data_IF_406814560462
#
_entry.id   IF_406814560462
#
_cell.length_a   1.000
_cell.length_b   1.000
_cell.length_c   1.000
_cell.angle_alpha   90.00
_cell.angle_beta   90.00
_cell.angle_gamma   90.00
#
_symmetry.space_group_name_H-M   'P 1'
#
loop_
_entity.id
_entity.type
_entity.pdbx_description
1 polymer ?
#
# COMPACT_ATOMS: atom_id res chain seq x y z
N UNK A 1 2.87 14.79 16.45
CA UNK A 1 4.01 15.22 15.78
C UNK A 1 3.97 14.91 14.39
N UNK A 2 4.31 16.15 13.82
CA UNK A 2 4.54 16.28 12.69
C UNK A 2 5.20 14.88 11.46
N UNK A 3 4.84 14.02 10.96
CA UNK A 3 5.30 13.23 9.41
C UNK A 3 5.26 14.26 8.77
N UNK A 4 6.55 14.36 8.06
CA UNK A 4 7.23 14.62 7.12
C UNK A 4 6.94 14.29 5.55
N UNK A 5 4.88 14.71 4.83
CA UNK A 5 4.92 14.01 3.72
C UNK A 5 5.96 14.52 2.79
N UNK A 6 6.54 13.90 1.71
CA UNK A 6 7.71 13.82 1.31
C UNK A 6 6.84 14.82 -0.26
N UNK A 7 7.52 16.05 -0.55
CA UNK A 7 6.60 16.81 -1.12
C UNK A 7 7.35 16.33 -2.59
N UNK A 8 6.68 15.75 -3.60
CA UNK A 8 7.60 15.87 -5.06
C UNK A 8 6.89 17.00 -5.43
N UNK A 9 7.58 18.26 -5.48
CA UNK A 9 7.30 19.23 -6.56
C UNK A 9 7.18 19.38 -7.75
N UNK A 10 6.21 19.67 -8.28
CA UNK A 10 5.10 20.07 -9.41
C UNK A 10 6.39 20.85 -10.37
N UNK A 11 7.33 20.16 -11.05
CA UNK A 11 7.67 20.94 -11.92
C UNK A 11 7.14 22.04 -13.02
N UNK A 12 7.01 22.77 -12.47
CA UNK A 12 6.72 23.90 -13.59
C UNK A 12 7.31 24.38 -14.63
N UNK A 13 7.12 24.50 -15.72
CA UNK A 13 8.59 24.29 -17.34
C UNK A 13 8.47 26.54 -16.75
N UNK A 14 9.92 26.87 -17.46
CA UNK A 14 9.93 27.87 -17.80
C UNK A 14 10.34 28.15 -18.98
N UNK A 15 9.35 28.55 -19.99
CA UNK A 15 9.46 28.95 -21.40
C UNK A 15 10.45 30.30 -21.14
N UNK A 16 11.33 29.48 -22.33
CA UNK A 16 12.10 30.74 -23.14
C UNK A 16 12.02 30.72 -24.54
N UNK A 17 11.71 31.50 -25.17
CA UNK A 17 10.99 31.15 -26.43
C UNK A 17 12.29 31.78 -27.46
N UNK A 18 12.09 31.35 -28.91
CA UNK A 18 13.23 31.67 -29.92
C UNK A 18 14.69 30.85 -29.95
N UNK A 19 14.59 30.16 -31.27
CA UNK A 19 14.25 30.43 -32.86
C UNK A 19 14.03 29.30 -33.72
N UNK A 20 13.64 29.54 -34.73
CA UNK A 20 13.18 28.54 -35.69
C UNK A 20 14.59 27.69 -36.45
N UNK A 21 14.40 26.61 -36.92
CA UNK A 21 14.62 26.05 -37.67
C UNK A 21 13.83 24.72 -38.04
N UNK A 22 13.54 24.35 -39.20
CA UNK A 22 12.60 23.53 -39.82
C UNK A 22 13.60 22.75 -40.22
N UNK A 23 13.50 21.37 -39.61
CA UNK A 23 14.73 20.14 -40.63
C UNK A 23 13.35 19.01 -39.81
N UNK A 24 12.95 18.57 -41.25
CA UNK A 24 11.93 17.42 -40.73
C UNK A 24 13.09 16.19 -40.96
N UNK A 25 13.39 16.20 -39.15
CA UNK A 25 14.41 14.98 -39.75
C UNK A 25 13.26 13.52 -38.79
N UNK A 26 13.28 12.99 -39.73
CA UNK A 26 13.14 11.39 -39.71
C UNK A 26 13.52 10.74 -38.15
N UNK A 27 12.53 10.33 -37.48
CA UNK A 27 13.29 10.26 -35.84
C UNK A 27 14.07 9.47 -35.57
N UNK A 28 15.20 9.15 -35.38
CA UNK A 28 16.50 8.10 -35.48
C UNK A 28 15.87 7.24 -34.56
N UNK A 29 15.31 5.94 -34.98
CA UNK A 29 15.19 4.61 -34.28
C UNK A 29 16.05 4.19 -32.98
N UNK A 30 15.95 4.73 -32.29
CA UNK A 30 17.27 4.61 -31.41
C UNK A 30 17.44 2.82 -30.83
N UNK A 31 18.49 2.37 -30.49
CA UNK A 31 18.24 0.55 -30.80
C UNK A 31 17.31 0.62 -29.16
N UNK A 32 17.13 -0.82 -28.71
CA UNK A 32 16.99 -1.38 -27.49
C UNK A 32 17.96 -0.83 -26.40
N UNK A 33 19.67 -0.98 -26.25
CA UNK A 33 20.94 -0.77 -25.98
C UNK A 33 20.64 0.58 -25.58
N UNK A 34 20.21 1.20 -26.32
CA UNK A 34 19.85 3.02 -25.74
C UNK A 34 18.79 2.55 -24.82
N UNK A 35 18.09 2.44 -24.69
CA UNK A 35 17.15 2.09 -23.59
C UNK A 35 16.98 1.19 -22.28
N UNK A 36 18.26 0.21 -22.13
CA UNK A 36 18.68 -0.46 -21.47
C UNK A 36 19.53 0.94 -20.53
N UNK A 37 20.36 1.51 -21.30
CA UNK A 37 21.26 2.33 -20.76
C UNK A 37 20.22 3.88 -19.68
N UNK A 38 19.57 4.46 -20.68
CA UNK A 38 18.64 5.45 -19.72
C UNK A 38 17.55 4.87 -18.73
N UNK A 39 17.27 3.55 -18.65
CA UNK A 39 16.68 2.91 -17.50
C UNK A 39 17.22 2.37 -16.54
N UNK A 40 18.67 2.19 -17.10
CA UNK A 40 19.66 1.75 -15.42
C UNK A 40 20.21 3.15 -14.91
N UNK A 41 20.09 3.94 -15.49
CA UNK A 41 20.44 5.58 -14.63
C UNK A 41 19.42 5.44 -13.28
N UNK A 42 18.13 4.91 -13.32
CA UNK A 42 17.03 5.28 -12.44
C UNK A 42 18.20 4.07 -10.81
N UNK A 43 18.75 2.73 -11.62
CA UNK A 43 19.37 2.26 -10.42
C UNK A 43 20.60 3.02 -9.61
N UNK A 44 21.87 3.18 -10.87
CA UNK A 44 22.80 3.69 -10.43
C UNK A 44 22.76 5.15 -10.55
N UNK A 45 22.33 5.91 -10.53
CA UNK A 45 22.06 7.30 -10.54
C UNK A 45 21.00 7.74 -9.23
N UNK A 46 20.09 7.48 -9.33
CA UNK A 46 18.29 7.43 -8.96
C UNK A 46 17.93 8.46 -10.22
N UNK A 47 18.53 8.39 -11.18
CA UNK A 47 17.75 9.44 -12.29
C UNK A 47 16.69 8.76 -13.39
N UNK A 48 15.33 9.48 -13.03
CA UNK A 48 14.14 9.09 -13.92
C UNK A 48 14.54 9.28 -15.19
N UNK A 49 14.59 8.95 -15.87
CA UNK A 49 14.93 9.31 -17.50
C UNK A 49 13.82 9.52 -18.58
N UNK A 50 13.00 10.58 -18.99
CA UNK A 50 11.71 10.42 -20.46
C UNK A 50 12.38 9.77 -21.13
N UNK A 51 14.09 9.82 -21.81
CA UNK A 51 14.76 8.66 -22.77
C UNK A 51 14.39 7.75 -22.55
N UNK A 52 13.70 6.71 -21.51
CA UNK A 52 14.01 5.24 -21.28
C UNK A 52 12.86 4.71 -21.94
N UNK A 53 11.99 5.56 -22.64
CA UNK A 53 10.50 5.25 -22.60
C UNK A 53 9.83 4.08 -21.81
N UNK A 54 9.66 4.49 -20.59
CA UNK A 54 9.12 3.97 -20.06
C UNK A 54 6.90 3.20 -20.38
N UNK A 55 6.54 4.36 -21.17
CA UNK A 55 5.70 4.19 -21.36
C UNK A 55 4.92 2.92 -22.16
N UNK A 56 6.50 2.45 -23.03
CA UNK A 56 6.73 1.01 -23.33
C UNK A 56 6.89 -0.15 -22.88
N UNK A 57 6.78 0.39 -21.60
CA UNK A 57 7.69 -1.05 -20.97
C UNK A 57 6.33 -1.58 -20.16
N UNK A 58 6.70 -3.12 -20.48
CA UNK A 58 5.57 -3.73 -19.54
C UNK A 58 5.85 -3.78 -17.93
N UNK A 59 5.29 -3.80 -17.00
CA UNK A 59 5.65 -3.98 -15.44
C UNK A 59 5.22 -5.46 -15.06
N UNK A 60 5.83 -6.11 -13.94
CA UNK A 60 7.16 -5.84 -13.64
C UNK A 60 8.28 -5.54 -14.91
N UNK A 61 9.17 -4.83 -14.70
CA UNK A 61 10.57 -5.20 -15.32
C UNK A 61 11.85 -5.17 -14.41
N UNK A 62 12.84 -5.92 -14.78
CA UNK A 62 13.64 -6.52 -13.96
C UNK A 62 15.08 -5.21 -14.33
N UNK A 63 15.08 -4.32 -13.70
CA UNK A 63 16.34 -3.33 -13.88
C UNK A 63 17.68 -4.03 -13.36
N UNK A 64 17.86 -4.59 -12.24
CA UNK A 64 19.23 -5.03 -11.94
C UNK A 64 19.61 -6.15 -11.04
N UNK A 65 20.22 -7.03 -11.58
CA UNK A 65 20.13 -8.66 -10.96
C UNK A 65 21.57 -8.63 -10.32
N UNK A 66 21.99 -9.89 -9.40
CA UNK A 66 22.78 -9.99 -8.18
C UNK A 66 22.71 -9.24 -7.43
N UNK A 67 21.99 -8.52 -7.00
CA UNK A 67 22.16 -7.58 -5.87
C UNK A 67 21.99 -7.98 -5.09
N UNK A 68 23.05 -7.91 -4.07
CA UNK A 68 22.15 -8.26 -2.47
C UNK A 68 21.25 -7.64 -1.75
N UNK A 69 20.23 -7.74 -0.81
CA UNK A 69 19.37 -7.14 -0.36
C UNK A 69 19.55 -5.75 0.63
N UNK A 70 21.42 -5.84 0.98
CA UNK A 70 21.68 -5.11 1.56
C UNK A 70 21.85 -3.60 0.85
N UNK A 71 22.63 -4.03 -0.17
CA UNK A 71 22.93 -2.92 -1.52
C UNK A 71 21.73 -2.66 -2.08
N UNK A 72 20.68 -3.37 -2.34
CA UNK A 72 19.26 -2.55 -2.72
C UNK A 72 18.81 -1.60 -1.27
N UNK A 73 18.64 -1.99 -0.20
CA UNK A 73 18.09 -1.13 1.28
C UNK A 73 19.35 0.12 1.13
N UNK A 74 20.27 0.01 0.97
CA UNK A 74 21.07 1.32 0.88
C UNK A 74 20.77 2.22 -0.11
N UNK A 75 20.50 1.40 -1.49
CA UNK A 75 20.11 2.50 -2.37
C UNK A 75 18.70 3.00 -2.44
N UNK A 76 17.80 2.07 -2.11
CA UNK A 76 16.19 2.83 -1.66
C UNK A 76 16.30 4.19 -0.92
N UNK A 77 17.58 4.05 -0.05
CA UNK A 77 17.44 5.19 0.89
C UNK A 77 18.50 5.94 0.38
N UNK A 78 19.29 5.77 -0.20
CA UNK A 78 20.03 6.98 -0.93
C UNK A 78 19.82 7.93 -1.52
N UNK A 79 18.91 7.17 -2.75
CA UNK A 79 18.05 7.90 -4.12
C UNK A 79 16.81 8.22 -3.33
N UNK A 80 16.17 7.54 -1.96
CA UNK A 80 14.58 8.04 -1.72
C UNK A 80 13.65 7.60 -2.78
N UNK A 81 14.14 6.20 -3.09
CA UNK A 81 13.36 5.71 -4.17
C UNK A 81 11.80 4.90 -3.80
N UNK A 82 11.21 5.05 -2.94
CA UNK A 82 10.25 4.04 -2.55
C UNK A 82 8.79 3.69 -3.42
N UNK A 83 8.26 2.68 -3.03
CA UNK A 83 6.90 2.09 -3.72
C UNK A 83 6.94 1.89 -5.36
N UNK A 84 8.40 2.24 -5.92
CA UNK A 84 8.50 2.05 -7.60
C UNK A 84 9.04 0.87 -7.11
N UNK A 85 10.26 0.24 -6.22
CA UNK A 85 11.05 -0.84 -6.71
C UNK A 85 10.92 -1.85 -5.45
N UNK A 86 11.04 -2.92 -5.75
CA UNK A 86 10.98 -4.18 -5.15
C UNK A 86 11.86 -5.16 -5.43
N UNK A 87 12.80 -6.21 -4.37
CA UNK A 87 13.94 -6.87 -4.42
C UNK A 87 13.40 -8.46 -4.00
N UNK A 88 13.44 -9.16 -5.31
CA UNK A 88 13.16 -10.40 -5.12
C UNK A 88 14.47 -11.07 -5.64
N UNK A 89 14.58 -12.43 -4.56
CA UNK A 89 15.64 -12.96 -5.15
C UNK A 89 17.07 -12.45 -5.85
N UNK A 90 17.69 -11.38 -5.33
CA UNK A 90 18.84 -10.83 -5.66
C UNK A 90 18.47 -10.24 -7.38
N UNK A 91 17.32 -9.88 -7.59
CA UNK A 91 16.87 -8.83 -8.93
C UNK A 91 16.39 -7.47 -7.68
N UNK A 92 16.02 -6.61 -8.69
CA UNK A 92 15.50 -5.46 -8.19
C UNK A 92 14.39 -5.24 -9.85
N UNK A 93 13.37 -5.20 -9.19
CA UNK A 93 12.29 -5.38 -10.15
C UNK A 93 11.71 -3.49 -10.02
N UNK A 94 11.21 -2.60 -10.95
CA UNK A 94 10.06 -1.62 -11.31
C UNK A 94 9.33 -2.94 -11.44
N UNK A 95 7.88 -2.19 -10.16
CA UNK A 95 6.61 -2.70 -10.44
C UNK A 95 5.73 -1.69 -10.71
N UNK A 96 6.04 -0.25 -10.39
CA UNK A 96 5.08 0.51 -10.41
C UNK A 96 5.71 2.21 -10.77
N UNK A 97 5.73 2.56 -11.45
CA UNK A 97 5.61 4.24 -11.73
C UNK A 97 5.62 5.66 -11.41
N UNK A 98 6.22 6.27 -10.69
CA UNK A 98 5.90 7.59 -9.67
C UNK A 98 4.50 8.13 -10.80
N UNK A 99 3.29 8.04 -10.16
CA UNK A 99 2.40 9.16 -10.78
C UNK A 99 1.49 9.63 -10.11
N UNK A 100 0.55 10.76 -10.17
CA UNK A 100 -0.19 11.52 -9.99
C UNK A 100 -1.41 10.60 -9.46
N UNK A 101 -1.84 9.91 -10.44
CA UNK A 101 -3.08 9.57 -10.16
C UNK A 101 -3.36 8.22 -8.87
N UNK A 102 -1.82 7.78 -9.11
CA UNK A 102 -1.27 6.35 -8.20
C UNK A 102 -1.52 7.55 -6.37
N UNK A 103 -0.50 8.53 -6.27
CA UNK A 103 -0.62 8.95 -5.29
C UNK A 103 -1.71 9.34 -4.34
N UNK A 104 -2.27 10.53 -5.42
CA UNK A 104 -4.11 10.99 -4.81
C UNK A 104 -4.67 10.00 -4.25
N UNK A 105 -4.70 8.60 -5.02
CA UNK A 105 -5.78 7.56 -4.65
C UNK A 105 -5.07 6.53 -3.12
N UNK A 106 -4.10 6.65 -3.18
CA UNK A 106 -3.74 6.11 -1.65
C UNK A 106 -3.72 7.24 -0.54
N UNK A 107 -3.45 8.50 -0.97
CA UNK A 107 -4.17 9.65 0.09
C UNK A 107 -5.29 9.50 0.29
N UNK A 108 -6.45 9.47 -0.57
CA UNK A 108 -8.07 9.21 -0.44
C UNK A 108 -7.99 8.29 0.57
N UNK A 109 -7.12 6.87 0.57
CA UNK A 109 -7.85 5.75 1.15
C UNK A 109 -7.71 6.29 2.41
N UNK A 110 -6.04 6.26 2.64
CA UNK A 110 -5.43 6.88 3.89
C UNK A 110 -5.99 8.06 4.77
N UNK A 111 -6.68 8.91 4.08
CA UNK A 111 -7.87 9.46 4.82
C UNK A 111 -8.80 9.43 5.29
N UNK A 112 -9.83 8.49 4.64
CA UNK A 112 -10.84 7.73 5.04
C UNK A 112 -10.52 6.79 6.14
N UNK A 113 -9.06 6.41 6.50
CA UNK A 113 -9.27 5.08 7.67
C UNK A 113 -9.05 6.29 8.59
N UNK A 114 -7.95 7.27 8.71
CA UNK A 114 -7.66 7.76 9.36
C UNK A 114 -8.75 9.14 9.98
N UNK A 115 -9.88 8.88 9.33
CA UNK A 115 -10.76 9.74 9.78
C UNK A 115 -11.93 8.94 10.74
N UNK A 116 -11.80 7.32 10.04
CA UNK A 116 -12.73 6.28 11.27
C UNK A 116 -11.93 6.17 12.15
N UNK A 117 -10.47 5.91 12.09
CA UNK A 117 -9.77 5.72 13.33
C UNK A 117 -9.35 7.06 14.78
N UNK A 118 -10.24 8.11 14.25
CA UNK A 118 -9.34 9.28 15.17
C UNK A 118 -10.13 9.51 16.43
N UNK A 119 -11.15 8.82 16.66
CA UNK A 119 -11.60 8.35 18.16
C UNK A 119 -10.93 7.48 19.03
N UNK A 120 -9.92 6.70 18.41
CA UNK A 120 -9.02 6.01 19.46
C UNK A 120 -7.74 6.95 19.06
N UNK A 121 -7.24 7.96 18.50
CA UNK A 121 -5.83 8.85 18.73
C UNK A 121 -5.65 8.70 20.22
N UNK A 122 -4.50 8.79 20.04
CA UNK A 122 -3.80 8.84 21.78
C UNK A 122 -4.02 7.44 22.87
N UNK A 123 -4.85 6.53 22.13
CA UNK A 123 -5.11 5.43 23.05
C UNK A 123 -4.55 4.47 23.12
N UNK A 124 -4.73 3.57 23.80
CA UNK A 124 -4.48 1.92 23.69
C UNK A 124 -4.89 1.37 22.36
N UNK A 125 -6.06 1.84 21.92
CA UNK A 125 -6.88 1.07 20.32
C UNK A 125 -6.35 1.88 19.69
N UNK A 126 -5.23 2.75 19.85
CA UNK A 126 -4.83 4.03 18.27
C UNK A 126 -4.14 2.88 17.01
N UNK A 127 -4.57 2.95 16.25
CA UNK A 127 -4.80 2.81 14.86
C UNK A 127 -3.39 3.71 14.53
N UNK A 128 -1.90 2.85 13.91
CA UNK A 128 -0.60 3.71 13.29
C UNK A 128 -0.94 3.67 12.01
N UNK A 129 -0.47 4.76 11.04
CA UNK A 129 -0.27 4.58 10.07
C UNK A 129 1.53 4.49 9.62
N UNK A 130 1.84 3.24 9.19
CA UNK A 130 2.95 3.16 9.11
C UNK A 130 3.91 3.60 7.38
N UNK A 131 2.41 3.86 6.72
CA UNK A 131 2.78 4.06 5.46
C UNK A 131 3.66 3.03 4.72
N UNK A 132 4.72 3.52 3.76
CA UNK A 132 5.65 2.36 2.96
C UNK A 132 6.90 2.14 3.98
N UNK A 133 6.68 1.52 5.23
CA UNK A 133 7.26 0.88 5.74
C UNK A 133 7.73 -0.59 5.10
N UNK A 134 9.01 -0.38 5.19
CA UNK A 134 9.70 -2.25 3.89
C UNK A 134 9.42 -3.25 5.15
N UNK A 135 9.08 -3.76 4.16
CA UNK A 135 9.24 -5.19 5.09
C UNK A 135 10.32 -6.13 4.42
N UNK A 136 10.55 -7.64 4.91
CA UNK A 136 11.37 -8.42 4.49
C UNK A 136 11.20 -10.08 4.91
N UNK A 137 11.17 -10.73 3.73
CA UNK A 137 11.49 -12.18 4.50
C UNK A 137 13.12 -12.30 4.11
N UNK A 138 13.33 -13.55 3.70
CA UNK A 138 14.73 -14.11 3.01
C UNK A 138 14.82 -14.08 1.62
N UNK A 139 13.61 -14.20 1.09
CA UNK A 139 14.02 -13.68 -0.39
C UNK A 139 13.29 -12.54 -1.05
N UNK A 140 12.34 -12.15 -0.63
CA UNK A 140 11.51 -10.65 -0.91
C UNK A 140 11.47 -9.59 0.06
N UNK A 141 12.01 -8.30 -0.25
CA UNK A 141 11.81 -6.65 -0.13
C UNK A 141 10.73 -6.20 -0.64
N UNK A 142 9.76 -5.92 0.64
CA UNK A 142 8.50 -5.01 -0.56
C UNK A 142 8.22 -4.03 0.91
N UNK A 143 7.79 -3.08 0.19
CA UNK A 143 6.84 -1.47 0.31
C UNK A 143 5.37 -1.84 -0.14
N UNK A 144 4.63 -1.74 1.28
CA UNK A 144 3.07 -1.65 0.79
C UNK A 144 2.74 0.35 0.40
N UNK A 145 2.39 0.42 -0.15
CA UNK A 145 1.53 1.46 -0.86
C UNK A 145 0.89 3.06 0.48
N UNK A 146 0.39 1.86 1.49
CA UNK A 146 0.15 2.11 2.75
C UNK A 146 -0.13 1.47 3.53
N UNK A 147 -0.06 1.51 5.17
CA UNK A 147 -0.12 0.32 5.40
C UNK A 147 -0.22 0.92 7.36
N UNK A 148 -0.93 0.00 7.93
CA UNK A 148 -1.17 0.68 9.20
C UNK A 148 -1.18 -1.01 10.43
N UNK A 149 -0.54 -0.67 11.76
CA UNK A 149 -1.13 -1.65 12.33
C UNK A 149 -1.60 -0.72 14.08
N UNK A 150 -2.21 -1.80 15.00
CA UNK A 150 -2.47 -1.02 16.41
C UNK A 150 -1.36 -0.73 17.28
N UNK A 151 -1.22 0.16 17.60
CA UNK A 151 -0.14 1.09 18.83
C UNK A 151 0.54 -0.07 19.66
N UNK A 152 -0.21 -0.93 20.23
CA UNK A 152 0.30 -1.93 21.13
C UNK A 152 0.95 -2.96 20.41
N UNK A 153 0.69 -3.25 18.97
CA UNK A 153 1.54 -4.33 18.67
C UNK A 153 2.89 -3.96 17.49
N UNK A 154 3.11 -2.43 17.79
CA UNK A 154 4.55 -1.56 17.03
C UNK A 154 5.60 -1.71 16.68
N UNK A 155 5.80 -3.01 18.10
CA UNK A 155 7.04 -4.04 17.79
C UNK A 155 7.41 -5.25 17.12
N UNK A 156 6.27 -5.41 16.17
CA UNK A 156 6.19 -6.21 15.28
C UNK A 156 6.94 -5.79 13.78
N UNK A 157 7.30 -7.00 13.06
CA UNK A 157 7.50 -6.32 11.73
C UNK A 157 6.89 -5.80 10.84
N UNK A 158 5.62 -6.60 10.97
CA UNK A 158 4.58 -6.76 9.69
C UNK A 158 3.30 -6.28 10.08
N UNK A 159 2.94 -5.35 9.24
CA UNK A 159 1.47 -4.62 9.28
C UNK A 159 0.62 -5.38 9.26
N UNK A 160 -0.73 -5.26 10.39
CA UNK A 160 -1.79 -5.94 10.12
C UNK A 160 -2.81 -5.44 8.63
N UNK A 161 -2.94 -4.01 8.32
CA UNK A 161 -3.67 -4.05 6.97
C UNK A 161 -2.68 -3.47 6.27
N UNK A 162 -2.54 -3.64 4.92
CA UNK A 162 -2.15 -3.10 3.72
C UNK A 162 -2.78 -3.22 2.60
N UNK A 163 -2.82 -1.31 1.80
CA UNK A 163 -3.18 -1.24 0.83
C UNK A 163 -2.24 -0.70 -0.34
N UNK A 164 -2.64 -1.07 -1.30
CA UNK A 164 -2.06 -1.71 -2.70
C UNK A 164 -2.74 -1.05 -3.50
N UNK A 165 -2.34 0.51 -4.61
CA UNK A 165 -2.88 0.64 -5.50
C UNK A 165 -2.17 0.68 -6.94
N UNK A 166 -2.48 -0.66 -7.71
CA UNK A 166 -2.01 -0.54 -9.16
C UNK A 166 -2.75 0.63 -10.10
N UNK A 167 -1.30 1.36 -10.89
CA UNK A 167 -1.76 2.00 -11.70
C UNK A 167 -1.45 1.57 -12.94
N UNK A 168 0.17 1.88 -12.63
CA UNK A 168 1.01 1.33 -13.67
C UNK A 168 1.48 -0.21 -14.09
N UNK A 169 1.52 -1.02 -12.83
CA UNK A 169 1.22 -2.22 -12.17
C UNK A 169 0.13 -2.93 -12.94
N UNK A 170 0.14 -4.36 -13.08
CA UNK A 170 -0.54 -5.04 -13.43
C UNK A 170 -1.54 -5.41 -11.92
N UNK A 171 -2.69 -6.28 -12.75
CA UNK A 171 -3.07 -6.76 -11.66
C UNK A 171 -2.64 -7.87 -10.72
N UNK A 172 -2.13 -8.76 -11.76
CA UNK A 172 -1.78 -9.68 -11.22
C UNK A 172 -0.48 -9.97 -10.65
N UNK A 173 0.40 -8.95 -10.71
CA UNK A 173 1.46 -8.96 -9.90
C UNK A 173 0.88 -8.38 -8.66
N UNK A 174 0.02 -7.22 -8.48
CA UNK A 174 -0.75 -6.60 -6.99
C UNK A 174 -1.42 -8.03 -6.47
N UNK A 175 -2.11 -8.64 -7.13
CA UNK A 175 -2.76 -9.91 -6.60
C UNK A 175 -1.80 -10.87 -6.24
N UNK A 176 -0.33 -11.17 -6.56
CA UNK A 176 0.75 -11.85 -6.58
C UNK A 176 1.50 -11.05 -5.06
N UNK A 177 1.16 -10.05 -4.55
CA UNK A 177 1.57 -9.46 -3.06
C UNK A 177 1.46 -9.88 -2.09
N UNK A 178 -0.50 -10.44 -2.57
CA UNK A 178 -1.16 -11.14 -1.48
C UNK A 178 -0.04 -12.19 -1.10
N UNK A 179 0.07 -13.25 -1.74
CA UNK A 179 0.99 -14.23 -1.53
C UNK A 179 2.17 -13.83 -0.32
N UNK A 180 2.42 -12.40 -0.29
CA UNK A 180 3.84 -12.21 0.03
C UNK A 180 2.91 -11.31 2.12
N UNK A 181 1.94 -10.61 1.41
CA UNK A 181 1.54 -9.80 2.28
C UNK A 181 0.63 -10.98 3.82
N UNK A 182 -0.32 -11.55 3.05
CA UNK A 182 -1.43 -12.44 4.04
C UNK A 182 -0.55 -14.06 4.10
N UNK A 183 1.02 -14.01 4.08
CA UNK A 183 1.35 -15.19 4.60
C UNK A 183 1.06 -15.40 5.99
N UNK A 184 0.83 -16.90 6.53
CA UNK A 184 1.14 -16.71 7.49
C UNK A 184 1.88 -15.88 9.06
N UNK A 185 1.54 -15.38 9.78
CA UNK A 185 2.42 -14.61 10.86
C UNK A 185 2.60 -13.01 10.23
N UNK A 186 2.16 -12.58 9.29
CA UNK A 186 2.19 -11.53 8.47
C UNK A 186 0.97 -10.39 8.80
N UNK A 187 0.37 -9.95 7.40
CA UNK A 187 -0.67 -9.20 7.25
C UNK A 187 -1.63 -10.03 8.00
N UNK A 188 -2.51 -9.02 7.98
CA UNK A 188 -4.42 -9.90 8.14
C UNK A 188 -5.11 -9.59 7.14
N UNK A 189 -4.98 -8.49 7.02
CA UNK A 189 -6.22 -7.43 6.07
C UNK A 189 -5.26 -6.78 4.78
N UNK A 190 -6.30 -6.56 3.50
CA UNK A 190 -5.47 -6.47 2.71
C UNK A 190 -6.49 -5.78 1.18
N UNK A 191 -6.05 -4.32 0.98
CA UNK A 191 -7.15 -3.98 0.11
C UNK A 191 -6.20 -3.76 -1.47
N UNK A 192 -6.45 -4.00 -2.04
CA UNK A 192 -5.98 -3.60 -3.25
C UNK A 192 -7.45 -2.64 -4.36
N UNK A 193 -6.41 -1.82 -4.60
CA UNK A 193 -7.15 -0.99 -5.95
C UNK A 193 -6.70 -0.60 -6.97
N UNK A 194 -7.04 -1.54 -8.41
CA UNK A 194 -6.47 -0.76 -9.38
C UNK A 194 -6.97 0.08 -10.07
N UNK A 195 -6.53 1.22 -10.55
CA UNK A 195 -6.70 2.65 -11.68
C UNK A 195 -6.34 1.78 -12.85
N UNK A 196 -7.28 2.51 -13.83
CA UNK A 196 -7.36 1.81 -15.25
C UNK A 196 -6.51 3.34 -15.69
N UNK A 197 -5.59 2.68 -16.62
CA UNK A 197 -4.43 3.90 -17.31
C UNK A 197 -5.29 4.95 -18.13
N UNK A 198 -5.22 6.54 -17.67
CA UNK A 198 -5.45 7.32 -17.98
C UNK A 198 -4.39 8.22 -18.76
N UNK A 199 -4.78 8.87 -19.86
CA UNK A 199 -3.52 10.30 -20.49
C UNK A 199 -3.00 11.21 -19.33
N UNK A 200 -1.94 11.49 -19.63
CA UNK A 200 -1.29 12.12 -18.32
C UNK A 200 -2.26 13.58 -18.19
N UNK A 201 -2.44 13.92 -17.21
CA UNK A 201 -3.40 14.90 -16.76
C UNK A 201 -5.11 14.99 -16.59
N UNK A 202 -5.34 13.40 -16.68
CA UNK A 202 -6.78 13.40 -16.72
C UNK A 202 -7.27 12.69 -15.03
N UNK A 203 -8.35 12.94 -14.91
CA UNK A 203 -8.51 11.95 -14.14
C UNK A 203 -9.29 10.32 -14.35
N UNK A 204 -8.72 9.86 -13.57
CA UNK A 204 -8.93 8.42 -13.75
C UNK A 204 -10.55 7.85 -13.79
N UNK A 205 -11.41 7.04 -14.71
CA UNK A 205 -12.51 6.88 -14.66
C UNK A 205 -13.26 5.76 -14.31
N UNK A 206 -12.34 4.74 -14.25
CA UNK A 206 -12.46 3.83 -14.24
C UNK A 206 -11.67 2.92 -13.29
N UNK A 207 -12.09 2.77 -11.30
CA UNK A 207 -11.43 2.30 -10.80
C UNK A 207 -11.76 0.99 -10.18
N UNK A 208 -11.04 -0.36 -9.78
CA UNK A 208 -12.08 -1.58 -8.80
C UNK A 208 -11.41 -1.91 -7.88
N UNK A 209 -11.84 -1.77 -6.61
CA UNK A 209 -11.21 -2.37 -5.35
C UNK A 209 -12.02 -4.07 -5.35
N UNK A 210 -10.79 -4.56 -4.49
CA UNK A 210 -11.01 -5.42 -3.83
C UNK A 210 -10.34 -5.46 -2.30
N UNK A 211 -10.82 -6.28 -1.72
CA UNK A 211 -10.91 -6.63 0.41
C UNK A 211 -10.63 -8.23 0.56
N UNK A 212 -9.32 -8.03 1.12
CA UNK A 212 -9.11 -9.72 1.41
C UNK A 212 -8.67 -9.45 3.11
N UNK A 213 -9.39 -10.76 3.41
CA UNK A 213 -9.37 -10.86 4.76
C UNK A 213 -8.89 -12.20 5.70
N UNK A 214 -7.76 -12.41 6.27
CA UNK A 214 -8.02 -14.08 6.32
C UNK A 214 -8.37 -14.28 7.44
N UNK A 215 -9.48 -13.47 8.33
CA UNK A 215 -10.45 -13.43 9.41
C UNK A 215 -11.65 -13.85 8.81
N UNK A 216 -12.19 -13.86 7.72
CA UNK A 216 -12.87 -13.81 6.76
C UNK A 216 -13.75 -14.94 6.36
N UNK A 217 -12.98 -16.36 6.51
CA UNK A 217 -13.36 -17.70 6.32
C UNK A 217 -12.27 -18.73 5.79
N UNK A 218 -12.27 -20.24 6.06
CA UNK A 218 -11.49 -20.92 5.37
C UNK A 218 -11.73 -20.91 4.05
N UNK A 219 -11.14 -20.17 3.13
CA UNK A 219 -10.85 -20.41 1.64
C UNK A 219 -10.28 -21.61 1.55
N UNK A 220 -10.56 -22.28 0.38
CA UNK A 220 -9.51 -23.64 -0.42
C UNK A 220 -8.44 -23.52 0.29
N UNK A 221 -8.19 -24.25 0.48
CA UNK A 221 -6.44 -24.36 1.35
C UNK A 221 -5.60 -24.09 0.30
N UNK A 222 -4.93 -22.95 0.59
CA UNK A 222 -3.91 -21.87 -0.21
C UNK A 222 -4.61 -20.72 -0.41
N UNK A 223 -5.88 -19.99 -0.74
CA UNK A 223 -6.37 -19.30 -0.96
C UNK A 223 -6.94 -18.04 0.00
N UNK A 224 -6.03 -16.86 0.11
CA UNK A 224 -6.97 -15.99 0.50
C UNK A 224 -8.56 -15.42 0.69
N UNK A 225 -9.33 -15.03 1.69
CA UNK A 225 -10.70 -15.37 1.49
C UNK A 225 -10.40 -13.52 0.77
N UNK A 226 -11.35 -13.83 -0.53
CA UNK A 226 -11.91 -12.34 -1.13
C UNK A 226 -13.77 -11.88 -0.10
N UNK A 227 -13.17 -11.17 0.33
CA UNK A 227 -14.42 -10.39 0.75
C UNK A 227 -15.37 -9.21 0.45
N UNK A 228 -14.58 -8.48 -0.64
CA UNK A 228 -15.86 -7.50 -1.30
C UNK A 228 -15.06 -7.10 -2.33
N UNK A 229 -15.61 -7.18 -3.55
CA UNK A 229 -15.76 -6.19 -4.91
C UNK A 229 -16.29 -5.35 -5.52
N UNK A 230 -15.67 -4.10 -5.95
CA UNK A 230 -16.89 -3.12 -6.77
C UNK A 230 -15.72 -2.41 -7.59
N UNK A 231 -16.31 -2.00 -8.52
CA UNK A 231 -16.35 -0.56 -9.49
C UNK A 231 -16.61 0.83 -8.88
N UNK A 232 -15.66 1.49 -8.75
CA UNK A 232 -16.04 3.32 -7.97
C UNK A 232 -15.88 4.12 -8.58
N UNK A 233 -15.48 3.68 -10.26
CA UNK A 233 -15.01 5.18 -11.13
C UNK A 233 -16.83 5.86 -11.46
N UNK A 234 -15.91 6.76 -12.33
CA UNK A 234 -17.00 7.66 -13.20
C UNK A 234 -17.45 7.07 -14.37
N UNK A 235 -17.10 5.87 -15.21
CA UNK A 235 -17.64 5.20 -16.07
C UNK A 235 -17.18 3.36 -15.49
N UNK A 236 -18.27 2.79 -16.09
CA UNK A 236 -18.16 1.61 -16.02
C UNK A 236 -16.93 0.66 -17.33
N UNK A 237 -16.75 -0.56 -17.14
CA UNK A 237 -16.23 -1.53 -18.27
C UNK A 237 -16.69 -1.69 -19.67
N UNK A 238 -17.98 -1.11 -19.95
CA UNK A 238 -18.81 -0.45 -21.22
C UNK A 238 -18.63 0.89 -21.50
N UNK A 239 -17.65 1.97 -20.54
CA UNK A 239 -17.76 2.94 -20.86
C UNK A 239 -18.98 3.86 -20.39
N UNK A 240 -20.04 3.18 -19.80
CA UNK A 240 -21.00 3.58 -19.52
C UNK A 240 -21.13 4.75 -18.02
N UNK A 241 -22.14 5.75 -17.86
CA UNK A 241 -21.63 6.59 -16.65
C UNK A 241 -22.04 5.20 -15.64
N UNK A 242 -20.89 5.52 -14.34
CA UNK A 242 -20.73 4.82 -13.30
C UNK A 242 -21.41 6.14 -12.22
N UNK A 243 -22.55 5.88 -11.37
CA UNK A 243 -22.77 7.00 -10.71
C UNK A 243 -23.27 6.28 -9.14
N UNK A 244 -22.49 6.22 -8.19
CA UNK A 244 -22.63 5.53 -6.97
C UNK A 244 -22.68 6.96 -5.58
N UNK A 245 -23.28 5.70 -4.70
CA UNK A 245 -24.30 7.29 -3.75
C UNK A 245 -22.90 6.51 -2.46
N UNK A 246 -23.66 7.15 -1.54
CA UNK A 246 -22.61 7.45 -0.47
C UNK A 246 -23.41 6.38 0.77
N UNK A 247 -22.64 5.21 0.63
CA UNK A 247 -22.69 4.10 1.54
C UNK A 247 -23.23 3.07 0.10
N UNK A 248 -22.86 2.64 -0.92
CA UNK A 248 -23.12 1.91 -1.82
C UNK A 248 -21.55 0.98 -2.47
N UNK A 249 -20.40 1.72 -1.65
CA UNK A 249 -19.02 1.24 -2.29
C UNK A 249 -18.14 0.96 -1.08
N UNK A 250 -18.92 0.14 -0.06
CA UNK A 250 -18.30 -0.03 1.16
C UNK A 250 -17.06 -1.47 1.79
N UNK A 251 -15.76 -0.97 1.80
CA UNK A 251 -15.02 -1.96 2.61
C UNK A 251 -15.33 -2.04 3.98
N UNK A 252 -15.56 -2.73 4.65
CA UNK A 252 -15.84 -3.19 6.15
C UNK A 252 -14.02 -3.79 6.56
N UNK A 253 -13.17 -3.26 7.44
CA UNK A 253 -12.29 -3.90 7.83
C UNK A 253 -12.82 -4.19 9.61
N UNK A 254 -12.25 -5.59 9.46
CA UNK A 254 -13.04 -6.24 10.54
C UNK A 254 -11.89 -5.74 11.85
N UNK A 255 -12.25 -5.59 13.06
CA UNK A 255 -11.48 -4.95 14.33
C UNK A 255 -10.88 -6.45 15.09
N UNK A 256 -11.41 -7.90 14.45
CA UNK A 256 -10.90 -9.35 14.76
C UNK A 256 -9.92 -9.74 14.02
N UNK A 257 -9.98 -8.57 12.58
CA UNK A 257 -8.61 -9.14 11.43
C UNK A 257 -7.45 -7.78 11.96
N UNK A 258 -8.04 -6.18 11.91
CA UNK A 258 -6.93 -5.43 12.31
C UNK A 258 -6.34 -5.79 13.69
N UNK A 259 -6.80 -6.69 14.72
CA UNK A 259 -6.45 -6.73 16.43
C UNK A 259 -5.85 -7.98 16.63
N UNK A 260 -5.85 -9.19 15.38
CA UNK A 260 -5.68 -10.16 15.35
C UNK A 260 -4.51 -11.25 16.16
N UNK A 261 -3.80 -10.50 16.18
CA UNK A 261 -2.91 -10.60 17.03
C UNK A 261 -2.82 -10.32 18.05
N UNK A 262 -3.82 -9.52 19.19
CA UNK A 262 -4.29 -9.05 20.43
C UNK A 262 -5.22 -10.69 20.95
N UNK A 263 -4.22 -11.26 21.62
CA UNK A 263 -4.57 -11.82 22.97
C UNK A 263 -5.34 -11.16 23.73
N UNK A 264 -6.74 -11.10 24.22
CA UNK A 264 -7.21 -10.52 24.92
C UNK A 264 -6.86 -11.64 26.35
N UNK A 265 -6.38 -11.19 27.25
CA UNK A 265 -6.28 -11.93 28.80
C UNK A 265 -7.63 -12.97 29.06
N UNK A 266 -7.15 -14.10 29.15
CA UNK A 266 -8.36 -14.83 28.47
C UNK A 266 -9.82 -15.01 29.81
N UNK A 267 -10.74 -14.20 29.54
CA UNK A 267 -11.85 -14.17 30.40
C UNK A 267 -11.56 -15.08 31.34
N UNK A 268 -11.62 -14.79 32.54
CA UNK A 268 -11.50 -16.00 33.75
C UNK A 268 -11.97 -17.01 33.40
N UNK A 269 -11.10 -18.37 32.86
CA UNK A 269 -11.56 -19.13 33.87
C UNK A 269 -12.12 -18.69 35.29
N UNK A 270 -13.22 -19.90 35.30
CA UNK A 270 -13.62 -20.24 37.09
C UNK A 270 -12.68 -20.57 37.52
N UNK A 271 -12.47 -19.96 38.62
CA UNK A 271 -11.59 -20.80 39.78
C UNK A 271 -11.39 -22.16 39.61
N UNK A 272 -10.91 -22.88 39.52
CA UNK A 272 -10.84 -24.22 39.33
C UNK A 272 -9.11 -24.58 40.37
N UNK A 273 -9.87 -24.44 41.93
CA UNK A 273 -9.18 -24.44 42.73
C UNK A 273 -8.28 -25.61 43.18
N UNK A 274 -7.13 -25.36 43.39
CA UNK A 274 -5.95 -26.53 44.48
C UNK A 274 -5.05 -26.55 43.27
N UNK A 275 -3.93 -26.31 43.49
CA UNK A 275 -2.65 -26.82 42.80
C UNK A 275 -1.86 -25.99 41.65
N UNK A 276 -1.45 -24.73 42.47
CA UNK A 276 -0.63 -23.84 41.58
C UNK A 276 0.92 -24.11 41.73
N UNK A 277 1.68 -24.41 41.03
CA UNK A 277 2.72 -24.91 41.09
C UNK A 277 3.80 -23.49 41.99
N UNK A 278 4.84 -23.51 42.07
CA UNK A 278 5.82 -22.01 43.34
C UNK A 278 5.83 -21.69 41.59
N UNK A 279 5.58 -19.99 42.12
CA UNK A 279 5.78 -18.92 41.18
C UNK A 279 7.13 -18.61 40.87
N UNK A 280 7.64 -18.67 39.69
CA UNK A 280 9.23 -18.65 39.73
C UNK A 280 9.60 -16.93 40.08
N UNK A 281 10.56 -16.72 41.00
CA UNK A 281 11.01 -15.35 41.50
C UNK A 281 11.64 -14.47 40.90
N UNK A 282 11.72 -15.12 39.41
CA UNK A 282 12.77 -14.11 38.13
C UNK A 282 11.54 -14.17 37.04
N UNK A 283 10.53 -14.44 37.43
CA UNK A 283 9.47 -13.69 36.24
C UNK A 283 9.43 -12.35 36.60
N UNK A 284 9.35 -11.04 35.69
CA UNK A 284 9.42 -9.53 35.81
C UNK A 284 7.58 -9.99 36.07
N UNK A 285 7.48 -8.85 37.18
CA UNK A 285 6.22 -8.17 37.57
C UNK A 285 4.86 -8.33 36.09
N UNK A 286 4.22 -9.04 36.08
CA UNK A 286 3.18 -8.40 35.43
C UNK A 286 2.26 -7.17 35.59
N UNK A 287 2.33 -6.12 34.84
CA UNK A 287 1.76 -5.59 35.43
C UNK A 287 0.53 -5.29 35.28
N UNK A 288 -0.32 -5.54 36.26
CA UNK A 288 -1.58 -5.71 36.96
C UNK A 288 -2.75 -4.02 36.38
N UNK A 289 -2.12 -2.94 35.64
CA UNK A 289 -2.68 -2.08 35.69
C UNK A 289 -2.70 -2.26 33.81
N UNK A 290 -2.77 -2.82 33.22
CA UNK A 290 -2.98 -3.02 31.77
C UNK A 290 -4.20 -3.88 31.24
N UNK A 291 -5.01 -2.70 31.62
CA UNK A 291 -6.68 -2.52 31.53
C UNK A 291 -6.54 -3.78 29.92
N UNK A 292 -7.70 -4.42 29.49
CA UNK A 292 -7.45 -5.17 28.24
C UNK A 292 -8.05 -4.10 27.27
N UNK A 293 -7.71 -3.95 26.51
CA UNK A 293 -7.50 -3.19 25.32
C UNK A 293 -9.26 -3.48 24.49
N UNK A 294 -9.83 -2.73 24.63
CA UNK A 294 -11.65 -2.69 24.22
C UNK A 294 -11.85 -1.86 22.71
N UNK A 295 -11.42 -1.70 21.70
CA UNK A 295 -11.50 -1.55 20.19
C UNK A 295 -12.70 -0.81 20.38
N UNK A 296 -13.68 -1.77 20.42
CA UNK A 296 -15.12 -1.65 19.88
C UNK A 296 -15.45 -0.91 20.83
N UNK A 297 -15.04 -0.13 21.92
CA UNK A 297 -15.67 1.34 22.49
C UNK A 297 -15.57 2.34 22.20
N UNK A 298 -14.16 2.32 20.68
CA UNK A 298 -13.58 3.68 20.24
C UNK A 298 -13.55 3.77 19.12
N UNK A 299 -13.64 2.53 18.56
CA UNK A 299 -14.09 2.08 17.09
C UNK A 299 -14.90 1.56 16.25
N UNK A 300 -15.76 1.77 15.07
CA UNK A 300 -16.49 1.34 14.63
C UNK A 300 -16.07 -0.31 14.53
N UNK A 301 -17.15 -1.16 14.50
CA UNK A 301 -16.73 -2.82 14.02
C UNK A 301 -17.71 -3.52 13.29
N UNK A 302 -17.78 -3.23 11.83
CA UNK A 302 -16.51 -3.09 11.17
C UNK A 302 -15.80 -1.84 10.92
N UNK A 303 -14.75 -1.42 10.68
CA UNK A 303 -14.72 -0.14 10.18
C UNK A 303 -14.83 0.19 9.20
N UNK A 304 -15.86 1.39 8.51
CA UNK A 304 -16.46 1.17 7.30
C UNK A 304 -15.72 2.19 6.51
N UNK A 305 -14.72 1.78 5.28
CA UNK A 305 -14.57 2.73 4.43
C UNK A 305 -15.79 3.17 3.11
N UNK A 306 -15.57 3.96 2.69
CA UNK A 306 -16.73 4.15 2.20
C UNK A 306 -15.77 5.11 0.53
N UNK A 307 -16.08 3.69 -0.62
CA UNK A 307 -15.34 4.47 -1.47
C UNK A 307 -16.14 5.83 -2.45
N UNK A 308 -17.12 5.87 -2.03
CA UNK A 308 -17.90 7.35 -2.49
C UNK A 308 -17.12 8.61 -2.08
N UNK A 309 -16.27 8.70 -1.17
CA UNK A 309 -15.59 9.45 -0.41
C UNK A 309 -14.28 9.86 -1.16
N UNK A 310 -13.67 8.13 -1.39
CA UNK A 310 -12.15 8.03 -2.28
C UNK A 310 -12.57 8.47 -2.92
N UNK A 311 -13.20 8.04 -4.12
CA UNK A 311 -13.77 8.46 -5.78
C UNK A 311 -13.70 10.28 -5.92
N UNK A 312 -14.40 10.95 -4.51
CA UNK A 312 -14.77 12.24 -4.84
C UNK A 312 -13.38 13.13 -4.56
N UNK A 313 -12.32 12.46 -3.13
CA UNK A 313 -11.38 12.57 -3.29
C UNK A 313 -9.97 13.22 -4.37
N UNK A 314 -10.53 11.87 -5.09
CA UNK A 314 -9.15 11.41 -6.34
C UNK A 314 -10.13 12.36 -7.41
N UNK A 315 -11.09 12.69 -7.47
CA UNK A 315 -11.76 14.08 -8.63
C UNK A 315 -11.78 15.05 -8.71
N UNK A 316 -11.29 15.78 -7.17
CA UNK A 316 -11.14 16.91 -6.86
C UNK A 316 -9.41 17.33 -7.03
N UNK A 317 -8.96 16.16 -7.30
CA UNK A 317 -7.58 16.46 -7.13
C UNK A 317 -6.99 16.88 -8.71
N UNK A 318 -7.76 16.53 -9.75
CA UNK A 318 -7.67 16.98 -11.36
C UNK A 318 -8.71 17.99 -11.44
N UNK A 319 -9.65 18.31 -10.83
CA UNK A 319 -10.52 19.81 -11.06
C UNK A 319 -10.11 21.37 -10.92
N UNK A 320 -8.66 21.24 -10.67
CA UNK A 320 -7.46 22.30 -10.96
C UNK A 320 -6.81 22.85 -11.77
#
# INVERSE_FOLDING_TARGET
MLSSNASFSSINSIRTRTSSASSDAVPERKSDYDYFFYRNLWWDKGEFSEKAKWEEVTLPYVLAKGIAIDDYEERVEKFNIHRCWEWLNGEVLIYELPSMPHEICISAIVKQINRQCGNADGTDAEILGTGSTRTRDINRGKEADASFRPKKLANRPWPNLVVEVAYTETLDHAEEALKYWLSPGRAHDCIIVKIDPVPQDRAPVRMRAWHYCVSAGRGTRNTVPLVTTFEFGTQDSTGAPLIIAQGQCIINISLSCLYHDFKQPDSLAPPMDLFAPPVDPLAPPVDPSASPIQPQTLLPDPIPLDFFFVQHNIRKAFDY
#
